data_IF_378271255636
#
_entry.id   IF_378271255636
#
_cell.length_a   1.000
_cell.length_b   1.000
_cell.length_c   1.000
_cell.angle_alpha   90.00
_cell.angle_beta   90.00
_cell.angle_gamma   90.00
#
_symmetry.space_group_name_H-M   'P 1'
#
loop_
_entity.id
_entity.type
_entity.pdbx_description
1 polymer ?
#
# COMPACT_ATOMS: atom_id res chain seq x y z
N UNK A 1 6.05 -1.90 2.32
CA UNK A 1 5.85 -2.81 1.71
C UNK A 1 4.63 -2.93 1.06
N UNK A 2 4.60 -3.09 -0.14
CA UNK A 2 3.76 -3.16 -1.67
C UNK A 2 4.33 -3.96 -2.46
N UNK A 3 3.38 -4.82 -2.50
CA UNK A 3 3.64 -5.79 -4.02
C UNK A 3 2.96 -4.94 -5.06
N UNK A 4 3.37 -5.06 -5.98
CA UNK A 4 3.16 -4.24 -7.28
C UNK A 4 2.87 -5.14 -8.25
N UNK A 5 3.40 -6.21 -8.34
CA UNK A 5 2.63 -7.24 -9.43
C UNK A 5 2.83 -8.63 -8.27
N UNK A 6 1.84 -9.80 -8.67
CA UNK A 6 1.84 -11.25 -8.25
C UNK A 6 1.68 -11.98 -9.77
N UNK A 7 3.15 -12.87 -9.72
CA UNK A 7 3.09 -13.81 -11.52
C UNK A 7 2.62 -15.00 -10.70
N UNK A 8 2.13 -15.91 -11.42
CA UNK A 8 2.16 -17.36 -10.91
C UNK A 8 2.45 -18.35 -12.51
N UNK A 9 3.53 -19.28 -12.26
CA UNK A 9 3.55 -20.21 -13.45
C UNK A 9 3.50 -21.91 -12.59
N UNK A 10 3.80 -22.26 -13.86
CA UNK A 10 3.61 -23.87 -13.43
C UNK A 10 5.03 -24.70 -14.25
N UNK A 11 5.31 -25.68 -13.42
CA UNK A 11 6.61 -26.29 -13.74
C UNK A 11 6.24 -28.13 -13.13
N UNK A 12 6.73 -28.45 -14.85
CA UNK A 12 6.28 -29.99 -14.90
C UNK A 12 4.65 -30.35 -14.72
N UNK A 13 3.92 -29.12 -15.73
CA UNK A 13 2.57 -29.44 -15.93
C UNK A 13 1.96 -28.25 -14.24
N UNK A 14 0.92 -28.99 -13.74
CA UNK A 14 0.50 -28.68 -12.68
C UNK A 14 1.13 -29.09 -10.97
N UNK A 15 1.95 -29.99 -11.07
CA UNK A 15 2.63 -30.68 -10.23
C UNK A 15 2.85 -29.72 -9.06
N UNK A 16 3.90 -28.56 -9.73
CA UNK A 16 4.33 -27.68 -9.06
C UNK A 16 4.16 -26.33 -9.57
N UNK A 17 3.47 -25.35 -8.71
CA UNK A 17 3.61 -23.53 -9.04
C UNK A 17 4.49 -22.94 -8.25
N UNK A 18 4.74 -21.96 -9.57
CA UNK A 18 5.66 -21.03 -8.56
C UNK A 18 4.92 -19.77 -8.63
N UNK A 19 4.78 -18.72 -7.32
CA UNK A 19 4.46 -17.89 -6.86
C UNK A 19 5.58 -17.08 -6.82
N UNK A 20 5.85 -15.46 -7.51
CA UNK A 20 6.14 -14.52 -7.28
C UNK A 20 5.49 -13.08 -7.19
N UNK A 21 6.06 -12.73 -6.13
CA UNK A 21 5.32 -11.07 -5.18
C UNK A 21 6.57 -10.24 -5.77
N UNK A 22 6.43 -9.38 -6.67
CA UNK A 22 7.35 -8.38 -6.74
C UNK A 22 6.97 -7.53 -6.02
N UNK A 23 8.03 -6.27 -5.11
CA UNK A 23 7.51 -5.31 -4.36
C UNK A 23 8.48 -4.18 -5.39
N UNK A 24 7.53 -2.69 -4.59
CA UNK A 24 8.28 -1.59 -5.68
C UNK A 24 9.64 -1.49 -5.64
N UNK A 25 10.14 -1.88 -4.72
CA UNK A 25 11.86 -2.04 -4.54
C UNK A 25 12.52 -2.70 -5.60
N UNK A 26 11.51 -3.55 -6.69
CA UNK A 26 12.09 -4.76 -7.48
C UNK A 26 12.41 -6.00 -6.84
N UNK A 27 12.69 -6.24 -5.42
CA UNK A 27 12.76 -7.47 -4.81
C UNK A 27 11.51 -8.32 -4.91
N UNK A 28 12.44 -9.91 -5.07
CA UNK A 28 11.41 -11.06 -5.57
C UNK A 28 11.06 -11.78 -4.78
N UNK A 29 9.83 -11.78 -3.76
CA UNK A 29 9.62 -12.96 -3.08
C UNK A 29 8.82 -14.41 -3.75
N UNK A 30 9.40 -15.44 -3.97
CA UNK A 30 9.66 -16.68 -4.56
C UNK A 30 9.04 -17.54 -3.72
N UNK A 31 7.42 -18.00 -4.01
CA UNK A 31 7.07 -19.30 -3.25
C UNK A 31 6.60 -20.32 -3.76
N UNK A 32 7.76 -21.47 -3.96
CA UNK A 32 7.17 -22.59 -4.92
C UNK A 32 6.82 -23.78 -3.89
N UNK A 33 4.68 -23.74 -4.59
CA UNK A 33 3.73 -24.74 -3.84
C UNK A 33 3.85 -25.62 -4.83
N UNK A 34 4.14 -27.28 -3.84
CA UNK A 34 3.29 -28.34 -4.49
C UNK A 34 1.95 -28.48 -4.51
N UNK A 35 1.73 -28.99 -5.91
CA UNK A 35 0.11 -29.46 -5.90
C UNK A 35 0.17 -30.79 -5.55
N UNK A 36 -0.68 -31.34 -4.51
CA UNK A 36 -1.00 -32.64 -4.00
C UNK A 36 -2.33 -33.39 -4.84
N UNK A 37 -2.69 -32.49 -5.37
CA UNK A 37 -3.88 -32.70 -6.16
C UNK A 37 -3.81 -33.40 -7.54
N UNK A 38 -4.56 -34.54 -8.06
CA UNK A 38 -4.25 -34.81 -9.60
C UNK A 38 -5.02 -33.74 -10.33
N UNK A 39 -5.46 -32.78 -10.00
CA UNK A 39 -6.03 -31.87 -11.14
C UNK A 39 -5.47 -30.72 -10.80
N UNK A 40 -5.43 -29.41 -11.83
CA UNK A 40 -4.79 -28.11 -12.10
C UNK A 40 -5.60 -27.37 -11.18
N UNK A 41 -5.19 -26.47 -10.39
CA UNK A 41 -5.69 -25.54 -9.53
C UNK A 41 -5.26 -24.47 -10.48
N UNK A 42 -6.90 -23.50 -9.91
CA UNK A 42 -7.04 -22.32 -10.41
C UNK A 42 -6.08 -21.39 -9.93
N UNK A 43 -5.32 -20.20 -10.56
CA UNK A 43 -4.51 -18.94 -9.58
C UNK A 43 -4.58 -18.92 -8.86
N UNK A 44 -5.88 -18.39 -8.22
CA UNK A 44 -6.24 -18.14 -7.12
C UNK A 44 -6.27 -18.96 -6.20
N UNK A 45 -6.66 -20.12 -6.59
CA UNK A 45 -6.21 -21.02 -5.21
C UNK A 45 -4.56 -21.28 -4.85
N UNK A 46 -3.92 -21.05 -5.96
CA UNK A 46 -2.17 -21.22 -6.01
C UNK A 46 -1.98 -20.00 -5.18
N UNK A 47 -2.65 -18.75 -5.63
CA UNK A 47 -2.04 -17.68 -4.60
C UNK A 47 -2.03 -17.85 -3.22
N UNK A 48 -3.63 -18.31 -2.97
CA UNK A 48 -3.96 -19.05 -0.95
C UNK A 48 -3.31 -19.69 -1.05
N UNK A 49 -2.83 -20.98 -1.45
CA UNK A 49 -1.74 -21.68 -0.98
C UNK A 49 -0.32 -21.47 -0.38
N UNK A 50 -0.22 -20.11 -1.84
CA UNK A 50 1.08 -19.80 -1.38
C UNK A 50 1.41 -19.24 -0.34
N UNK A 51 0.40 -18.00 0.14
CA UNK A 51 0.27 -17.13 0.92
C UNK A 51 -0.07 -17.85 2.60
N UNK A 52 -0.92 -18.76 2.83
CA UNK A 52 -0.76 -19.70 4.05
C UNK A 52 0.56 -20.23 4.01
N UNK A 53 1.19 -20.79 3.47
CA UNK A 53 2.73 -21.76 3.14
C UNK A 53 3.81 -20.60 3.56
N UNK A 54 4.14 -19.02 2.84
CA UNK A 54 4.59 -18.67 3.06
C UNK A 54 4.40 -18.01 4.63
N UNK A 55 3.01 -17.78 5.40
CA UNK A 55 2.85 -17.38 6.67
C UNK A 55 3.29 -17.94 7.26
N UNK A 56 3.44 -19.19 7.35
CA UNK A 56 3.42 -21.14 8.24
C UNK A 56 4.79 -20.90 8.15
N UNK A 57 5.79 -20.58 7.15
CA UNK A 57 6.93 -20.58 7.28
C UNK A 57 7.90 -19.59 8.15
N UNK A 58 7.50 -18.11 7.46
CA UNK A 58 7.47 -16.87 8.53
C UNK A 58 7.34 -17.17 10.10
N UNK A 59 6.32 -17.60 10.29
CA UNK A 59 6.03 -17.87 11.48
C UNK A 59 6.93 -18.84 12.48
N UNK A 60 7.12 -19.95 11.94
CA UNK A 60 8.63 -20.64 12.61
C UNK A 60 10.02 -19.93 12.62
N UNK A 61 9.88 -19.63 10.99
CA UNK A 61 11.32 -18.73 11.18
C UNK A 61 11.72 -17.93 11.90
N UNK A 62 10.46 -17.10 12.14
CA UNK A 62 10.67 -15.41 12.94
C UNK A 62 11.00 -16.33 14.77
N UNK A 63 10.55 -17.35 15.12
CA UNK A 63 10.52 -17.78 16.72
C UNK A 63 11.93 -18.12 16.61
N UNK A 64 12.58 -19.12 15.72
CA UNK A 64 13.73 -19.15 15.33
C UNK A 64 14.91 -18.79 15.42
N UNK A 65 14.57 -17.17 15.01
CA UNK A 65 16.05 -16.23 15.08
C UNK A 65 15.73 -15.36 15.92
N UNK A 66 14.64 -15.39 16.87
CA UNK A 66 14.32 -15.06 17.93
C UNK A 66 14.08 -13.49 17.79
N UNK A 67 12.85 -13.46 16.63
CA UNK A 67 12.45 -12.02 15.67
C UNK A 67 10.76 -12.00 16.27
N UNK A 68 10.46 -11.22 17.03
CA UNK A 68 8.54 -11.29 17.48
C UNK A 68 8.20 -10.73 16.33
N UNK A 69 7.16 -12.03 15.87
CA UNK A 69 6.39 -12.12 14.50
C UNK A 69 5.75 -10.41 14.08
N UNK A 70 5.43 -10.24 15.17
CA UNK A 70 4.21 -8.89 15.37
C UNK A 70 4.83 -7.76 14.45
N UNK A 71 5.93 -7.48 14.57
CA UNK A 71 6.81 -6.67 14.63
C UNK A 71 7.31 -6.48 12.79
N UNK A 72 7.19 -7.36 12.47
CA UNK A 72 7.17 -7.75 11.14
C UNK A 72 5.65 -7.67 10.10
N UNK A 73 5.40 -7.65 10.71
CA UNK A 73 3.60 -7.43 9.54
C UNK A 73 3.57 -5.92 9.43
N UNK A 74 3.46 -5.65 8.05
CA UNK A 74 3.42 -5.00 7.90
C UNK A 74 1.44 -4.58 7.60
N UNK A 75 1.14 -3.55 8.49
CA UNK A 75 -0.33 -3.34 8.61
C UNK A 75 -0.72 -3.07 7.16
N UNK A 76 -1.62 -3.14 6.29
CA UNK A 76 -2.26 -2.49 5.43
C UNK A 76 -2.53 -1.09 5.39
N UNK A 77 -2.44 -0.26 4.76
CA UNK A 77 -3.28 1.18 5.20
C UNK A 77 -4.42 1.16 5.05
N UNK A 78 -5.43 2.04 6.11
CA UNK A 78 -6.88 1.88 5.99
C UNK A 78 -7.58 2.13 4.84
N UNK A 79 -7.15 2.59 3.23
CA UNK A 79 -7.75 2.73 2.47
C UNK A 79 -7.46 1.37 1.81
N UNK A 80 -6.10 0.58 2.09
CA UNK A 80 -6.33 -0.30 1.34
C UNK A 80 -6.67 -1.95 2.03
N UNK A 81 -7.17 -1.99 3.47
CA UNK A 81 -7.50 -2.54 4.04
C UNK A 81 -9.48 -2.49 3.87
N UNK A 82 -9.57 -1.10 3.43
CA UNK A 82 -10.96 -1.50 3.59
C UNK A 82 -11.44 -0.88 4.53
N UNK A 83 -10.79 -0.09 5.58
CA UNK A 83 -11.34 0.45 6.83
C UNK A 83 -11.90 1.83 7.43
N UNK A 84 -13.06 1.79 6.56
CA UNK A 84 -13.98 2.72 6.40
C UNK A 84 -13.80 3.93 8.00
N UNK A 85 -13.88 3.09 9.20
CA UNK A 85 -13.82 3.58 10.32
C UNK A 85 -12.37 5.14 10.61
N UNK A 86 -11.56 3.87 10.08
CA UNK A 86 -9.97 4.56 10.67
C UNK A 86 -9.84 5.43 9.31
N UNK A 87 -10.33 5.47 8.14
CA UNK A 87 -10.41 6.13 6.82
C UNK A 87 -10.82 7.28 7.11
N UNK A 88 -12.25 7.75 7.57
CA UNK A 88 -12.68 8.56 8.66
C UNK A 88 -12.46 9.47 9.92
N UNK A 89 -11.54 8.85 10.40
CA UNK A 89 -10.39 9.36 11.01
C UNK A 89 -9.90 10.44 11.19
N UNK A 90 -8.99 9.54 9.89
CA UNK A 90 -7.77 9.98 9.23
C UNK A 90 -7.66 11.34 8.11
N UNK A 91 -9.22 11.59 7.82
CA UNK A 91 -9.62 12.43 7.12
C UNK A 91 -9.87 13.64 7.95
N UNK A 92 -10.30 13.25 9.02
CA UNK A 92 -10.95 14.26 9.86
C UNK A 92 -9.58 14.91 10.80
N UNK A 93 -8.76 13.90 10.93
CA UNK A 93 -7.50 14.44 12.10
C UNK A 93 -7.18 15.60 11.14
N UNK A 94 -6.80 15.10 9.35
CA UNK A 94 -5.91 15.91 8.48
C UNK A 94 -6.42 17.59 8.43
N UNK A 95 -8.56 17.61 8.24
CA UNK A 95 -8.88 18.81 8.16
C UNK A 95 -9.05 19.47 9.14
N UNK A 96 -8.56 19.18 10.77
CA UNK A 96 -8.21 19.64 11.60
C UNK A 96 -6.94 21.20 11.33
N UNK A 97 -5.82 20.72 10.97
CA UNK A 97 -4.81 21.76 10.87
C UNK A 97 -4.55 22.14 9.52
N UNK A 98 -5.88 22.08 9.06
CA UNK A 98 -5.76 22.50 7.19
C UNK A 98 -6.16 24.07 7.32
N UNK A 99 -6.71 24.74 8.15
CA UNK A 99 -7.52 26.17 7.99
C UNK A 99 -6.90 27.05 8.73
N UNK A 100 -6.21 27.98 8.72
CA UNK A 100 -6.94 29.38 8.67
C UNK A 100 -7.91 29.83 7.70
N UNK A 101 -9.26 29.72 8.13
CA UNK A 101 -10.43 30.22 7.47
C UNK A 101 -10.48 31.29 6.76
N UNK A 102 -9.75 32.01 5.86
CA UNK A 102 -9.18 32.87 5.38
C UNK A 102 -8.64 32.88 4.12
N UNK A 103 -8.43 32.83 3.09
CA UNK A 103 -7.41 32.87 2.03
C UNK A 103 -6.89 34.01 2.25
N UNK A 104 -5.85 34.40 1.69
CA UNK A 104 -4.91 35.74 2.36
C UNK A 104 -5.45 36.44 1.72
N UNK A 105 -5.72 37.64 2.46
CA UNK A 105 -6.70 38.64 1.62
C UNK A 105 -5.53 39.10 0.09
N UNK A 106 -6.34 39.24 -0.77
CA UNK A 106 -5.66 39.61 -1.96
C UNK A 106 -5.47 41.25 -1.83
N UNK A 107 -4.47 41.66 -1.35
CA UNK A 107 -4.32 43.14 -1.21
C UNK A 107 -3.29 43.72 -2.99
N UNK A 108 -4.79 44.12 -3.74
CA UNK A 108 -4.76 44.83 -4.58
C UNK A 108 -4.34 46.57 -4.03
N UNK A 109 -3.28 47.22 -3.16
CA UNK A 109 -3.34 48.38 -3.03
C UNK A 109 -3.05 48.79 -4.55
N UNK A 110 -3.40 49.25 -6.02
CA UNK A 110 -3.24 50.10 -6.48
C UNK A 110 -3.26 51.57 -6.10
N UNK A 111 -2.11 52.39 -5.45
CA UNK A 111 -2.31 53.46 -5.00
C UNK A 111 -2.27 54.59 -6.61
N UNK A 112 -2.87 54.73 -7.30
CA UNK A 112 -2.52 56.00 -8.39
C UNK A 112 -2.60 57.10 -7.37
N UNK A 113 -1.57 57.84 -6.98
CA UNK A 113 -0.80 59.43 -6.53
C UNK A 113 -1.00 59.82 -8.11
N UNK A 114 -1.55 60.60 -8.33
CA UNK A 114 -1.19 61.57 -9.47
C UNK A 114 -2.26 61.86 -10.67
N UNK A 115 -3.10 63.25 -10.16
CA UNK A 115 -3.13 64.02 -11.08
C UNK A 115 -3.27 65.38 -10.52
N UNK A 116 -2.78 66.30 -10.30
CA UNK A 116 -3.39 67.76 -10.04
C UNK A 116 -3.07 68.06 -11.13
N UNK A 117 -4.29 68.48 -11.80
CA UNK A 117 -4.83 69.11 -13.18
C UNK A 117 -4.83 70.95 -12.87
N UNK A 118 -4.35 71.97 -13.81
CA UNK A 118 -3.90 73.02 -13.24
C UNK A 118 -5.44 74.03 -12.62
N UNK A 119 -5.32 74.73 -12.02
CA UNK A 119 -6.31 76.29 -11.73
C UNK A 119 -6.62 77.00 -13.16
N UNK A 120 -7.48 77.08 -13.42
CA UNK A 120 -7.97 78.74 -13.90
C UNK A 120 -9.77 78.72 -13.69
#
# INVERSE_FOLDING_TARGET
>A
MDIVETRVSSLGGFATYIVEFVTESEERITVKVENDTEAELSRDAVIRKAVLKLGEALSVACIECGIEPASLLTVPSARRAGDKSELERQLDEGLEDTFPASDPVSVTSSTIAGFAGPKN
#
